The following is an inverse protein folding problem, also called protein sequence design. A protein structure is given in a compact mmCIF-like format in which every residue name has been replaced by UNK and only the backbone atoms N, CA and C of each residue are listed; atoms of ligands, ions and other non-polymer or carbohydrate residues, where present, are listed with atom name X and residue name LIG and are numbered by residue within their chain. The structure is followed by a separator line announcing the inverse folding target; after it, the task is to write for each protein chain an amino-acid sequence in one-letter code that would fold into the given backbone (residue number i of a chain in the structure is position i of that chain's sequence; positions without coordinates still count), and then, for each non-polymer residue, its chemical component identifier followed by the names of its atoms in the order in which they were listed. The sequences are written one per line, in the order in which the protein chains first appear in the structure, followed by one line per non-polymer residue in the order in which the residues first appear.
data_IF_504582818845
#
_entry.id   IF_504582818845
#
_cell.length_a   1.000
_cell.length_b   1.000
_cell.length_c   1.000
_cell.angle_alpha   90.00
_cell.angle_beta   90.00
_cell.angle_gamma   90.00
#
_symmetry.space_group_name_H-M   'P 1'
#
loop_
_entity.id
_entity.type
_entity.pdbx_description
1 polymer ?
#
# COMPACT_ATOMS: atom_id res chain seq x y z
N UNK A 1 5.34 1.86 -15.58
CA UNK A 1 6.06 2.10 -14.64
C UNK A 1 7.29 2.94 -14.76
N UNK A 2 7.88 3.17 -16.10
CA UNK A 2 8.94 4.09 -16.37
C UNK A 2 8.56 5.04 -16.76
N UNK A 3 7.07 5.24 -16.84
CA UNK A 3 6.49 7.22 -17.42
C UNK A 3 5.79 7.37 -15.60
N UNK A 4 6.21 6.49 -14.22
CA UNK A 4 5.69 7.05 -13.20
C UNK A 4 6.83 7.58 -12.49
N UNK A 5 8.07 7.01 -13.40
CA UNK A 5 8.65 7.29 -12.17
C UNK A 5 10.13 8.42 -12.65
N UNK A 6 9.83 8.88 -13.47
CA UNK A 6 10.07 10.10 -14.82
C UNK A 6 11.10 11.26 -13.64
N UNK A 7 9.92 11.38 -12.73
CA UNK A 7 10.55 12.65 -12.02
C UNK A 7 11.34 11.89 -10.74
N UNK A 8 11.76 11.15 -10.31
CA UNK A 8 12.70 10.78 -9.15
C UNK A 8 14.34 10.82 -10.01
N UNK A 9 14.78 10.65 -9.12
CA UNK A 9 16.16 11.38 -9.39
C UNK A 9 16.84 9.55 -9.83
N UNK A 10 17.84 9.77 -11.11
CA UNK A 10 18.36 8.43 -11.60
C UNK A 10 18.91 7.53 -10.20
N UNK A 11 19.32 7.82 -9.06
CA UNK A 11 19.60 7.35 -8.25
C UNK A 11 18.52 6.36 -7.24
N UNK A 12 17.56 7.55 -6.97
CA UNK A 12 16.52 7.06 -6.91
C UNK A 12 15.83 6.41 -7.00
N UNK A 13 15.39 6.65 -8.42
CA UNK A 13 15.05 5.46 -9.61
C UNK A 13 15.14 3.96 -9.22
N UNK A 14 16.96 3.81 -9.01
CA UNK A 14 17.23 2.29 -8.32
C UNK A 14 16.71 1.56 -7.85
N UNK A 15 16.68 2.84 -6.47
CA UNK A 15 15.94 2.42 -5.14
C UNK A 15 14.70 1.61 -5.34
N UNK A 16 13.91 2.88 -5.87
CA UNK A 16 12.19 2.14 -6.15
C UNK A 16 12.13 0.83 -7.17
N UNK A 17 13.11 1.21 -7.63
CA UNK A 17 12.94 -0.87 -8.88
C UNK A 17 13.41 -1.83 -8.39
N UNK A 18 13.81 -1.73 -7.34
CA UNK A 18 13.86 -3.09 -6.66
C UNK A 18 12.17 -3.70 -5.95
N UNK A 19 11.68 -2.48 -5.52
CA UNK A 19 10.14 -3.33 -5.24
C UNK A 19 9.41 -3.39 -5.71
N UNK A 20 9.65 -2.71 -7.32
CA UNK A 20 8.28 -3.08 -8.21
C UNK A 20 9.07 -4.58 -9.04
N UNK A 21 10.24 -4.60 -9.51
CA UNK A 21 10.84 -5.42 -10.54
C UNK A 21 10.59 -6.58 -10.36
N UNK A 22 10.12 -7.46 -11.62
CA UNK A 22 10.01 -9.14 -11.10
C UNK A 22 9.19 -9.42 -10.35
N UNK A 23 8.19 -8.49 -9.67
CA UNK A 23 7.05 -8.26 -9.28
C UNK A 23 5.92 -9.67 -10.24
N UNK A 24 5.20 -10.64 -9.66
CA UNK A 24 4.45 -11.35 -10.01
C UNK A 24 3.11 -10.81 -10.44
N UNK A 25 2.52 -9.94 -9.88
CA UNK A 25 1.49 -8.92 -9.77
C UNK A 25 1.80 -7.36 -9.16
N UNK A 26 1.42 -6.45 -10.09
CA UNK A 26 1.81 -4.65 -10.18
C UNK A 26 0.16 -4.09 -10.57
N UNK A 27 -0.68 -3.49 -9.65
CA UNK A 27 -1.43 -2.57 -9.88
C UNK A 27 -1.17 -1.34 -8.91
N UNK A 28 -1.74 -0.42 -10.49
CA UNK A 28 -1.24 1.12 -9.81
C UNK A 28 -2.40 2.08 -9.93
N UNK A 29 -2.64 2.53 -9.09
CA UNK A 29 -4.03 3.59 -9.27
C UNK A 29 -3.59 5.15 -9.01
N UNK A 30 -3.63 6.23 -9.55
CA UNK A 30 -3.52 7.42 -9.61
C UNK A 30 -4.74 8.41 -9.67
N UNK A 31 -4.59 8.95 -8.74
CA UNK A 31 -5.32 10.42 -8.11
C UNK A 31 -4.86 11.58 -7.72
N UNK A 32 -5.68 12.98 -8.35
CA UNK A 32 -5.12 13.77 -8.48
C UNK A 32 -5.83 15.08 -7.01
N UNK A 33 -5.00 15.41 -6.16
CA UNK A 33 -5.39 15.56 -5.10
C UNK A 33 -4.50 17.12 -5.04
N UNK A 34 -5.40 17.93 -3.55
CA UNK A 34 -4.09 19.16 -2.94
C UNK A 34 -3.73 18.73 -1.68
N UNK A 35 -2.91 17.46 -1.48
CA UNK A 35 -2.66 17.22 0.01
C UNK A 35 -1.28 17.41 -0.13
N UNK A 36 -0.49 16.98 1.18
CA UNK A 36 0.70 16.19 1.50
C UNK A 36 0.57 14.98 1.31
N UNK A 37 2.32 14.14 1.13
CA UNK A 37 2.45 13.14 1.02
C UNK A 37 1.57 12.17 2.31
N UNK A 38 1.93 12.79 3.48
CA UNK A 38 1.87 12.41 4.98
C UNK A 38 0.18 12.69 5.54
N UNK A 39 -0.61 13.85 5.12
CA UNK A 39 -1.96 13.72 4.99
C UNK A 39 -2.78 12.43 4.39
N UNK A 40 -2.17 12.62 2.82
CA UNK A 40 -2.87 11.58 2.18
C UNK A 40 -2.53 10.07 2.96
N UNK A 41 -1.91 9.76 2.88
CA UNK A 41 -1.10 8.25 3.40
C UNK A 41 -2.02 7.92 4.64
N UNK A 42 -2.11 8.81 6.28
CA UNK A 42 -2.38 9.15 7.30
C UNK A 42 -4.05 8.52 6.79
N UNK A 43 -4.55 9.91 5.89
CA UNK A 43 -6.00 9.40 5.90
C UNK A 43 -6.69 8.40 5.34
N UNK A 44 -5.56 7.77 4.41
CA UNK A 44 -5.90 6.66 3.18
C UNK A 44 -5.64 5.34 4.36
N UNK A 45 -4.90 5.55 5.45
CA UNK A 45 -4.41 3.97 6.54
C UNK A 45 -5.65 4.31 7.06
N UNK A 46 -6.06 5.43 7.39
CA UNK A 46 -7.36 5.71 8.68
C UNK A 46 -8.68 4.84 8.16
N UNK A 47 -8.52 4.57 6.77
CA UNK A 47 -10.36 4.25 6.69
C UNK A 47 -10.64 3.00 6.74
N UNK A 48 -11.39 3.01 7.58
CA UNK A 48 -11.69 1.74 7.76
C UNK A 48 -13.39 1.44 8.16
N UNK A 49 -14.19 1.46 6.89
CA UNK A 49 -15.55 1.23 7.13
C UNK A 49 -16.12 0.27 7.33
N UNK A 50 -17.45 -0.26 7.74
CA UNK A 50 -17.83 -1.64 8.24
C UNK A 50 -17.62 -2.61 7.12
N UNK A 51 -17.51 -2.40 6.15
CA UNK A 51 -17.39 -3.20 5.01
C UNK A 51 -16.03 -3.91 4.92
N UNK A 52 -14.95 -3.35 5.44
CA UNK A 52 -14.05 -3.22 5.00
C UNK A 52 -13.60 -4.39 6.22
N UNK A 53 -14.49 -4.09 7.48
CA UNK A 53 -14.14 -5.52 8.52
C UNK A 53 -14.86 -6.30 8.43
N UNK A 54 -16.05 -6.69 7.62
CA UNK A 54 -16.25 -7.85 6.66
C UNK A 54 -15.61 -8.55 5.95
N UNK A 55 -15.10 -7.77 5.32
CA UNK A 55 -14.20 -8.62 4.52
C UNK A 55 -12.74 -8.90 5.01
N UNK A 56 -12.24 -8.38 5.86
CA UNK A 56 -11.15 -9.20 7.36
C UNK A 56 -11.70 -10.18 7.92
N UNK A 57 -12.93 -10.51 8.17
CA UNK A 57 -13.28 -11.52 8.64
C UNK A 57 -13.67 -12.58 7.49
N UNK A 58 -13.98 -12.34 6.10
CA UNK A 58 -13.80 -13.92 5.01
C UNK A 58 -12.66 -13.95 5.01
N UNK A 59 -11.73 -13.02 5.02
CA UNK A 59 -9.77 -13.53 4.48
C UNK A 59 -9.97 -14.21 5.59
N UNK A 60 -10.15 -14.07 6.74
CA UNK A 60 -9.70 -14.94 8.03
C UNK A 60 -10.33 -16.43 7.99
N UNK A 61 -11.24 -16.64 7.55
CA UNK A 61 -11.75 -17.50 6.79
C UNK A 61 -11.38 -18.46 5.75
N UNK A 62 -10.88 -17.87 5.12
CA UNK A 62 -10.06 -18.29 3.49
C UNK A 62 -8.85 -18.69 4.00
N UNK A 63 -8.16 -17.90 4.88
CA UNK A 63 -6.47 -17.99 5.55
C UNK A 63 -6.44 -19.31 6.57
N UNK A 64 -7.77 -19.59 7.30
CA UNK A 64 -7.95 -20.99 7.65
C UNK A 64 -8.03 -22.28 6.99
N UNK A 65 -8.85 -21.91 5.63
CA UNK A 65 -9.52 -23.23 4.86
C UNK A 65 -7.79 -23.35 4.14
N UNK A 66 -7.16 -22.39 3.36
CA UNK A 66 -5.70 -22.71 3.08
C UNK A 66 -4.85 -23.30 3.70
N UNK A 67 -4.96 -22.94 4.87
CA UNK A 67 -3.89 -23.75 6.13
C UNK A 67 -3.11 -22.50 5.68
N UNK A 68 -3.01 -21.19 5.60
CA UNK A 68 -2.29 -20.43 5.64
C UNK A 68 -2.21 -19.47 6.79
N UNK A 69 -0.99 -18.08 6.97
CA UNK A 69 -0.48 -18.03 8.25
C UNK A 69 -1.92 -17.00 8.62
N UNK A 70 -2.36 -17.12 9.60
CA UNK A 70 -3.49 -15.79 10.49
C UNK A 70 -2.24 -14.87 10.75
N UNK A 71 -2.52 -13.61 9.80
CA UNK A 71 -1.99 -12.59 10.25
C UNK A 71 -3.67 -11.87 10.98
N UNK A 72 -3.58 -11.72 11.99
CA UNK A 72 -4.07 -10.93 12.84
C UNK A 72 -4.57 -9.35 11.98
N UNK A 73 -6.27 -9.28 12.08
CA UNK A 73 -6.83 -7.86 11.76
C UNK A 73 -6.12 -6.99 12.83
N UNK A 74 -6.17 -5.36 12.33
CA UNK A 74 -5.98 -4.68 13.71
C UNK A 74 -6.90 -4.86 14.60
N UNK A 75 -6.71 -4.89 15.97
CA UNK A 75 -8.10 -4.92 17.13
C UNK A 75 -8.64 -3.59 16.78
N UNK A 76 -7.99 -2.65 16.94
CA UNK A 76 -8.21 -1.13 16.97
C UNK A 76 -8.74 -0.35 15.59
N UNK A 77 -9.42 0.17 15.12
CA UNK A 77 -9.43 1.21 14.16
C UNK A 77 -8.44 2.68 14.27
N UNK A 78 -7.17 2.15 13.21
CA UNK A 78 -6.22 3.48 12.90
C UNK A 78 -6.66 4.69 13.20
N UNK A 79 -6.52 5.80 13.44
CA UNK A 79 -6.60 6.95 13.90
C UNK A 79 -5.49 7.59 13.72
N UNK A 80 -4.61 7.68 12.01
CA UNK A 80 -3.60 8.06 12.22
C UNK A 80 -3.83 9.59 11.79
N UNK A 81 -2.87 10.64 12.50
CA UNK A 81 -2.50 11.86 12.24
C UNK A 81 -1.41 11.60 11.58
N UNK A 82 -1.00 12.80 10.41
CA UNK A 82 -0.22 12.95 9.38
C UNK A 82 1.36 12.57 10.09
N UNK A 83 1.65 12.80 11.42
CA UNK A 83 2.49 12.90 12.29
C UNK A 83 3.14 11.62 12.96
N UNK A 84 1.50 10.49 12.81
CA UNK A 84 2.39 9.11 13.20
C UNK A 84 2.66 8.19 11.59
N UNK A 85 3.04 8.82 10.70
CA UNK A 85 3.02 8.62 9.30
C UNK A 85 4.65 8.39 9.47
N UNK A 86 5.31 7.50 9.55
CA UNK A 86 7.00 7.21 10.15
C UNK A 86 7.72 7.22 8.36
N UNK A 87 8.56 7.94 8.25
CA UNK A 87 9.73 8.16 7.51
C UNK A 87 10.88 7.31 7.54
N UNK A 88 10.63 6.41 8.64
CA UNK A 88 12.31 6.02 9.08
C UNK A 88 12.12 4.37 8.25
N UNK A 89 13.00 4.47 7.72
CA UNK A 89 13.49 2.98 7.39
C UNK A 89 13.39 1.85 8.59
N UNK A 90 11.85 1.02 8.97
CA UNK A 90 12.32 -0.49 9.91
C UNK A 90 11.11 0.26 10.83
N UNK A 91 10.72 1.48 10.86
CA UNK A 91 9.44 1.77 11.43
C UNK A 91 8.25 0.92 11.02
N UNK A 92 7.07 0.72 12.21
CA UNK A 92 5.95 0.73 12.01
C UNK A 92 5.13 1.51 11.46
N UNK A 93 4.21 1.86 10.65
CA UNK A 93 2.78 2.76 10.50
C UNK A 93 1.73 1.63 10.28
N UNK A 94 1.03 1.66 11.03
CA UNK A 94 0.14 0.42 11.24
C UNK A 94 0.77 -1.16 11.61
N UNK A 95 0.01 -2.02 10.52
CA UNK A 95 1.32 -3.04 10.29
C UNK A 95 2.34 -3.27 9.31
N UNK A 96 1.83 -2.19 8.41
CA UNK A 96 3.30 -1.93 7.67
C UNK A 96 4.34 -1.61 8.04
N UNK A 97 5.43 -2.08 7.67
CA UNK A 97 6.78 -1.77 7.71
C UNK A 97 7.84 -0.68 6.65
N UNK A 98 7.75 0.50 7.09
CA UNK A 98 8.74 1.40 5.81
C UNK A 98 9.64 0.66 5.30
N UNK A 99 10.60 0.93 4.18
CA UNK A 99 11.46 0.26 3.88
C UNK A 99 12.06 1.36 2.70
N UNK A 100 11.16 2.47 2.18
CA UNK A 100 12.21 3.42 1.40
C UNK A 100 10.89 4.40 1.42
N UNK A 101 11.96 5.65 1.83
CA UNK A 101 10.86 6.91 1.96
C UNK A 101 11.49 8.06 1.60
N UNK A 102 11.27 8.92 0.85
CA UNK A 102 11.18 10.65 0.96
C UNK A 102 10.45 11.57 1.01
N UNK A 103 10.55 12.61 2.03
CA UNK A 103 9.46 13.26 2.04
C UNK A 103 9.07 14.19 1.34
N UNK A 104 7.77 14.10 1.24
CA UNK A 104 6.91 14.37 0.11
C UNK A 104 7.30 14.11 -1.27
N UNK A 105 7.78 13.80 -1.54
CA UNK A 105 8.40 12.52 -2.76
C UNK A 105 7.70 10.93 -2.91
N UNK A 106 8.20 10.21 -1.79
CA UNK A 106 7.43 8.69 -1.66
C UNK A 106 7.29 7.84 -0.40
N UNK A 107 6.76 7.37 -0.09
CA UNK A 107 6.71 5.68 0.77
C UNK A 107 6.22 5.16 -0.26
N UNK A 108 7.29 4.36 0.77
CA UNK A 108 7.50 2.78 0.51
C UNK A 108 7.54 2.03 1.14
N UNK A 109 6.52 0.46 1.76
CA UNK A 109 6.34 -0.33 3.09
C UNK A 109 6.21 -1.80 2.65
N UNK A 110 6.21 -2.50 3.52
CA UNK A 110 6.34 -4.10 3.06
C UNK A 110 4.97 -4.46 4.02
N UNK A 111 4.52 -5.44 3.76
CA UNK A 111 3.43 -5.91 4.34
C UNK A 111 4.06 -7.03 5.33
N UNK A 112 3.69 -7.24 6.60
CA UNK A 112 4.58 -7.94 7.45
C UNK A 112 4.65 -9.54 6.68
N UNK A 113 6.01 -10.29 7.05
CA UNK A 113 6.24 -11.46 6.77
C UNK A 113 4.95 -12.69 6.71
N UNK A 114 4.88 -13.23 5.28
CA UNK A 114 3.68 -14.35 4.70
C UNK A 114 4.97 -15.38 4.53
N UNK A 115 4.47 -16.55 4.49
CA UNK A 115 5.49 -17.75 3.82
C UNK A 115 4.87 -17.95 2.21
N UNK A 116 3.48 -17.27 1.98
CA UNK A 116 2.94 -17.41 0.55
C UNK A 116 3.28 -16.39 -0.33
N UNK A 117 3.48 -15.32 0.33
CA UNK A 117 3.58 -14.12 -0.67
C UNK A 117 4.57 -12.78 0.33
N UNK A 118 5.12 -11.92 -0.51
CA UNK A 118 5.32 -10.91 -0.35
C UNK A 118 4.97 -9.78 -0.88
N UNK A 119 4.34 -8.78 0.04
CA UNK A 119 3.77 -7.73 -1.15
C UNK A 119 4.40 -6.10 -0.27
N UNK A 120 4.90 -5.48 -1.50
CA UNK A 120 5.22 -3.89 -1.19
C UNK A 120 3.64 -3.17 -1.61
N UNK A 121 3.54 -1.66 -0.37
CA UNK A 121 2.77 -0.71 -0.77
C UNK A 121 3.43 0.02 -0.74
N UNK A 122 3.43 0.79 -2.11
CA UNK A 122 3.80 2.45 -2.02
C UNK A 122 2.95 3.85 -2.48
N UNK A 123 3.05 4.86 -2.01
CA UNK A 123 3.10 5.86 -2.74
C UNK A 123 3.63 6.85 -3.08
N UNK A 124 3.67 7.14 -4.68
CA UNK A 124 5.12 8.48 -5.02
C UNK A 124 3.81 9.46 -4.94
N UNK A 125 4.21 10.75 -4.92
CA UNK A 125 4.00 12.00 -5.06
C UNK A 125 4.32 12.29 -6.29
N UNK A 126 3.70 12.94 -7.44
CA UNK A 126 4.60 14.28 -8.11
C UNK A 126 3.40 15.07 -8.27
N UNK A 127 3.74 16.78 -7.80
CA UNK A 127 3.43 17.87 -8.19
C UNK A 127 3.08 18.27 -9.72
N UNK A 128 2.11 18.50 -10.19
CA UNK A 128 1.35 18.84 -11.52
C UNK A 128 1.23 20.38 -11.90
N UNK A 129 1.01 21.11 -10.53
CA UNK A 129 1.03 22.48 -10.56
C UNK A 129 1.23 23.09 -8.77
N UNK A 130 1.29 24.68 -8.44
CA UNK A 130 1.43 25.17 -7.47
C UNK A 130 0.66 24.46 -6.01
N UNK A 131 -0.56 23.62 -6.73
CA UNK A 131 -1.29 23.21 -5.72
C UNK A 131 -1.79 21.40 -5.72
N UNK A 132 -1.62 21.74 -7.29
CA UNK A 132 -2.75 19.96 -7.23
C UNK A 132 -0.94 18.73 -7.12
N UNK A 133 -1.60 18.46 -6.76
CA UNK A 133 -0.08 16.73 -7.14
C UNK A 133 -0.83 15.28 -7.57
N UNK A 134 -0.38 14.74 -7.99
CA UNK A 134 -0.39 13.27 -8.46
C UNK A 134 -0.02 12.36 -7.65
N UNK A 135 -0.84 11.55 -7.23
CA UNK A 135 -0.43 10.29 -6.18
C UNK A 135 -0.31 8.76 -6.93
N UNK A 136 0.57 8.31 -7.15
CA UNK A 136 0.62 7.02 -7.92
C UNK A 136 0.69 5.76 -6.27
N UNK A 137 -0.34 5.32 -6.20
CA UNK A 137 -0.38 4.13 -5.35
C UNK A 137 -0.20 2.81 -5.93
N UNK A 138 0.31 2.34 -5.32
CA UNK A 138 1.08 1.02 -5.64
C UNK A 138 1.10 0.24 -5.22
N UNK A 139 0.70 -1.62 -5.43
CA UNK A 139 0.52 -2.23 -4.73
C UNK A 139 1.76 -3.48 -5.93
N UNK A 140 2.33 -4.27 -5.19
CA UNK A 140 3.35 -5.26 -6.03
C UNK A 140 3.46 -6.41 -5.20
N UNK A 141 3.19 -7.30 -5.46
CA UNK A 141 3.21 -9.02 -5.12
C UNK A 141 4.34 -9.75 -5.10
N UNK A 142 4.97 -10.67 -4.86
CA UNK A 142 5.90 -11.70 -4.89
C UNK A 142 5.67 -12.69 -4.18
N UNK A 143 5.06 -13.90 -5.17
CA UNK A 143 4.77 -15.56 -4.55
C UNK A 143 5.84 -16.00 -4.19
N UNK A 144 5.76 -16.08 -3.38
CA UNK A 144 6.49 -17.15 -2.73
C UNK A 144 6.74 -18.42 -2.47
N UNK A 145 5.33 -19.26 -2.39
CA UNK A 145 4.43 -20.67 -2.98
C UNK A 145 3.46 -20.84 -3.56
N UNK A 146 3.43 -21.83 -4.17
CA UNK A 146 2.37 -22.16 -4.86
C UNK A 146 0.67 -22.24 -4.74
N UNK A 147 1.02 -22.04 -3.19
CA UNK A 147 -0.61 -21.45 -2.73
C UNK A 147 -0.68 -19.91 -3.35
N UNK A 148 0.15 -18.90 -3.55
CA UNK A 148 0.39 -17.29 -3.50
C UNK A 148 -0.80 -17.23 -4.56
N UNK A 149 -0.65 -17.66 -5.82
CA UNK A 149 -1.21 -16.84 -7.20
C UNK A 149 -2.89 -17.36 -6.55
N UNK A 150 -3.10 -18.63 -6.13
CA UNK A 150 -4.45 -19.14 -5.66
C UNK A 150 -5.37 -18.03 -4.57
N UNK A 151 -4.79 -18.22 -3.75
CA UNK A 151 -5.01 -16.77 -2.43
C UNK A 151 -5.26 -16.01 -3.10
N UNK A 152 -4.14 -15.03 -3.60
CA UNK A 152 -4.16 -13.72 -4.27
C UNK A 152 -5.13 -13.70 -5.52
N UNK A 153 -5.37 -14.44 -6.22
CA UNK A 153 -6.30 -13.92 -7.26
C UNK A 153 -7.84 -14.20 -6.78
N UNK A 154 -8.05 -14.86 -5.58
CA UNK A 154 -9.67 -15.04 -4.96
C UNK A 154 -9.85 -13.57 -4.15
N UNK A 155 -8.98 -12.68 -3.64
CA UNK A 155 -8.59 -11.64 -2.89
C UNK A 155 -8.73 -10.21 -4.11
N UNK A 156 -7.94 -10.72 -4.60
CA UNK A 156 -8.19 -9.66 -5.77
C UNK A 156 -8.60 -8.62 -6.08
N UNK A 157 -10.25 -8.92 -6.38
CA UNK A 157 -11.23 -7.87 -6.89
C UNK A 157 -11.84 -7.24 -5.86
N UNK A 158 -11.35 -7.87 -4.59
CA UNK A 158 -11.75 -6.94 -2.87
C UNK A 158 -10.60 -6.19 -2.78
N UNK A 159 -9.39 -6.16 -3.32
CA UNK A 159 -8.20 -5.46 -3.06
C UNK A 159 -8.53 -4.15 -3.98
N UNK A 160 -8.97 -4.42 -5.13
CA UNK A 160 -8.82 -3.06 -6.04
C UNK A 160 -9.75 -2.03 -5.81
N UNK A 161 -11.28 -2.64 -5.03
CA UNK A 161 -12.12 -1.84 -4.50
C UNK A 161 -11.52 -1.58 -2.95
N UNK A 162 -10.98 -2.20 -2.13
CA UNK A 162 -10.30 -1.07 -0.67
C UNK A 162 -9.50 -0.20 -1.48
N UNK A 163 -8.27 -0.43 -2.39
CA UNK A 163 -7.07 0.06 -2.09
C UNK A 163 -7.99 1.79 -3.30
N UNK A 164 -8.41 1.28 -3.83
CA UNK A 164 -9.39 2.66 -4.91
C UNK A 164 -10.38 3.37 -3.60
N UNK A 165 -10.82 2.96 -2.88
CA UNK A 165 -11.64 3.82 -1.55
C UNK A 165 -10.91 4.29 -0.82
N UNK A 166 -9.52 3.99 -0.27
CA UNK A 166 -8.71 4.21 0.75
C UNK A 166 -7.99 5.76 0.15
N UNK A 167 -7.90 5.47 -1.29
CA UNK A 167 -6.96 6.40 -2.04
C UNK A 167 -7.77 7.25 -1.89
N UNK A 168 -9.05 7.71 -2.22
CA UNK A 168 -10.24 8.50 -2.60
C UNK A 168 -10.38 9.32 -1.49
N UNK A 169 -10.21 8.62 0.06
CA UNK A 169 -10.45 9.35 1.47
C UNK A 169 -9.42 9.87 1.34
N UNK A 170 -8.16 9.35 0.83
CA UNK A 170 -6.64 10.02 1.14
C UNK A 170 -6.52 11.67 0.55
N UNK A 171 -7.81 12.08 -0.33
CA UNK A 171 -7.80 13.48 -0.98
C UNK A 171 -9.18 14.07 -0.11
N UNK A 172 -10.12 13.39 0.94
CA UNK A 172 -11.01 13.99 0.74
C UNK A 172 -10.76 14.95 2.50
N UNK A 173 -9.86 13.93 3.03
CA UNK A 173 -9.61 14.05 4.48
C UNK A 173 -7.94 14.94 4.67
#
# INVERSE_FOLDING_TARGET
MHQILRHVSSSEFSELVKYFEKADFTDIKVFEGETTLRKFISSMLSYYPWWIILLYRVRKILVGILGLVKHEAPEELPNLHPEDVSFNPGDNVTFFIVRCTKEDSYWISETPADKHLRAYFGVVKEPVDSSMSRFYVITTVFYKHWTGPLYFNLIRPFHHLVVSRMAKHGLTH
#
